data_IF_422739085864
#
_entry.id   IF_422739085864
#
_cell.length_a   1.000
_cell.length_b   1.000
_cell.length_c   1.000
_cell.angle_alpha   90.00
_cell.angle_beta   90.00
_cell.angle_gamma   90.00
#
_symmetry.space_group_name_H-M   'P 1'
#
loop_
_entity.id
_entity.type
_entity.pdbx_description
1 polymer ?
#
# COMPACT_ATOMS: atom_id res chain seq x y z
N UNK A 1 -8.51 -10.50 -5.96
CA UNK A 1 -9.51 -11.64 -5.41
C UNK A 1 -10.39 -11.83 -4.24
N UNK A 2 -9.64 -11.46 -2.75
CA UNK A 2 -10.98 -11.72 -1.78
C UNK A 2 -12.12 -10.84 -1.81
N UNK A 3 -12.18 -9.82 -2.26
CA UNK A 3 -13.27 -9.12 -2.48
C UNK A 3 -14.57 -9.14 -3.33
N UNK A 4 -13.71 -9.94 -4.53
CA UNK A 4 -15.01 -10.48 -5.50
C UNK A 4 -15.70 -11.54 -4.89
N UNK A 5 -15.10 -12.60 -4.18
CA UNK A 5 -15.77 -13.82 -3.52
C UNK A 5 -16.64 -12.93 -2.46
N UNK A 6 -16.50 -12.04 -1.49
CA UNK A 6 -17.29 -11.81 -0.54
C UNK A 6 -18.37 -10.80 -1.02
N UNK A 7 -18.27 -10.37 -2.28
CA UNK A 7 -19.38 -9.88 -3.06
C UNK A 7 -20.88 -10.92 -3.35
N UNK A 8 -19.76 -12.18 -3.37
CA UNK A 8 -20.67 -13.44 -4.08
C UNK A 8 -21.61 -13.77 -2.75
N UNK A 9 -20.70 -14.28 -1.52
CA UNK A 9 -21.26 -14.25 -0.37
C UNK A 9 -22.21 -13.55 0.22
N UNK A 10 -21.95 -11.87 0.15
CA UNK A 10 -22.91 -10.90 0.48
C UNK A 10 -24.18 -11.02 -0.61
N UNK A 11 -24.57 -11.06 -1.35
CA UNK A 11 -25.38 -11.89 -2.87
C UNK A 11 -26.13 -12.79 -2.14
N UNK A 12 -25.55 -13.95 -2.03
CA UNK A 12 -26.47 -14.80 -1.16
C UNK A 12 -26.97 -14.79 0.19
N UNK A 13 -26.28 -13.76 0.79
CA UNK A 13 -26.85 -13.53 2.09
C UNK A 13 -28.57 -12.44 1.68
N UNK A 14 -28.47 -11.51 0.99
CA UNK A 14 -29.13 -10.86 0.63
C UNK A 14 -30.45 -11.54 -0.47
N UNK A 15 -29.73 -12.53 -1.22
CA UNK A 15 -30.99 -13.62 -1.74
C UNK A 15 -31.73 -14.29 -0.49
N UNK A 16 -31.06 -14.76 0.19
CA UNK A 16 -31.80 -15.53 1.06
C UNK A 16 -32.93 -14.56 2.34
N UNK A 17 -32.48 -13.48 2.61
CA UNK A 17 -33.34 -12.30 3.61
C UNK A 17 -34.13 -12.08 2.10
N UNK A 18 -34.41 -11.81 1.05
CA UNK A 18 -35.51 -11.33 0.05
C UNK A 18 -36.29 -12.87 -0.11
N UNK A 19 -35.85 -14.13 0.19
CA UNK A 19 -36.65 -15.15 0.35
C UNK A 19 -36.89 -15.34 1.46
N UNK A 20 -36.54 -14.98 2.28
CA UNK A 20 -37.26 -14.74 3.95
C UNK A 20 -38.74 -14.02 4.13
N UNK A 21 -38.67 -12.92 2.50
CA UNK A 21 -39.81 -11.97 2.85
C UNK A 21 -39.47 -10.30 3.12
N UNK A 22 -38.59 -10.31 3.48
CA UNK A 22 -37.71 -8.92 3.91
C UNK A 22 -37.42 -7.83 2.94
N UNK A 23 -38.02 -6.68 3.03
CA UNK A 23 -38.14 -5.45 2.12
C UNK A 23 -36.64 -4.85 1.63
N UNK A 24 -36.42 -4.66 3.17
CA UNK A 24 -35.28 -3.76 3.26
C UNK A 24 -34.58 -4.17 4.51
N UNK A 25 -33.10 -4.19 4.90
CA UNK A 25 -32.43 -4.70 5.83
C UNK A 25 -30.96 -3.58 6.05
N UNK A 26 -30.41 -3.21 7.09
CA UNK A 26 -29.38 -2.69 6.99
C UNK A 26 -28.17 -2.92 6.97
N UNK A 27 -27.12 -2.45 6.44
CA UNK A 27 -26.08 -2.75 5.28
C UNK A 27 -25.09 -3.43 6.87
N UNK A 28 -25.22 -2.82 7.73
CA UNK A 28 -23.86 -3.68 8.73
C UNK A 28 -24.27 -4.61 9.45
N UNK A 29 -25.89 -4.97 9.34
CA UNK A 29 -26.40 -6.46 9.64
C UNK A 29 -26.16 -7.28 8.52
N UNK A 30 -26.30 -7.22 7.67
CA UNK A 30 -26.09 -8.02 6.21
C UNK A 30 -24.52 -8.78 6.10
N UNK A 31 -23.22 -7.51 6.19
CA UNK A 31 -22.27 -7.64 6.33
C UNK A 31 -21.78 -8.32 7.44
N UNK A 32 -22.19 -8.07 8.65
CA UNK A 32 -22.20 -9.06 9.90
C UNK A 32 -22.78 -11.04 9.39
N UNK A 33 -23.59 -10.64 8.96
CA UNK A 33 -24.34 -12.33 8.64
C UNK A 33 -23.39 -12.66 7.02
N UNK A 34 -22.55 -11.75 6.41
CA UNK A 34 -22.00 -12.51 6.07
C UNK A 34 -20.50 -12.82 6.22
N UNK A 35 -20.12 -12.13 7.24
CA UNK A 35 -18.65 -13.02 8.01
C UNK A 35 -19.02 -14.13 8.99
N UNK A 36 -20.74 -14.36 9.59
CA UNK A 36 -21.06 -15.15 10.02
C UNK A 36 -21.30 -16.65 9.63
N UNK A 37 -21.93 -16.15 7.63
CA UNK A 37 -21.68 -17.12 6.93
C UNK A 37 -19.98 -17.99 6.47
N UNK A 38 -19.21 -16.99 6.18
CA UNK A 38 -18.16 -17.32 6.37
C UNK A 38 -17.55 -18.02 6.94
N UNK A 39 -17.57 -18.23 8.50
CA UNK A 39 -17.06 -18.73 9.54
C UNK A 39 -18.28 -19.43 9.51
N UNK A 40 -19.22 -19.85 9.34
CA UNK A 40 -19.68 -21.28 9.46
C UNK A 40 -19.12 -21.98 8.52
N UNK A 41 -18.95 -21.93 7.31
CA UNK A 41 -18.58 -22.61 5.86
C UNK A 41 -16.95 -22.96 6.68
N UNK A 42 -16.00 -22.13 7.04
CA UNK A 42 -14.95 -22.32 7.36
C UNK A 42 -14.76 -23.66 9.01
N UNK A 43 -15.65 -23.45 9.51
CA UNK A 43 -15.85 -24.27 10.59
C UNK A 43 -16.56 -25.71 10.18
N UNK A 44 -16.78 -25.71 9.35
CA UNK A 44 -17.69 -27.56 8.89
C UNK A 44 -16.61 -27.66 8.13
N UNK A 45 -16.00 -26.80 7.39
CA UNK A 45 -14.68 -27.87 6.36
C UNK A 45 -13.25 -28.04 7.60
N UNK A 46 -12.95 -27.18 8.71
CA UNK A 46 -12.11 -27.59 9.84
C UNK A 46 -12.34 -28.65 10.41
N UNK A 47 -13.45 -29.14 10.98
CA UNK A 47 -14.53 -29.99 11.38
C UNK A 47 -14.69 -31.36 10.68
N UNK A 48 -14.96 -31.35 9.56
CA UNK A 48 -14.85 -32.16 8.52
C UNK A 48 -13.31 -32.62 8.13
N UNK A 49 -12.59 -31.78 8.45
CA UNK A 49 -10.92 -32.56 8.02
C UNK A 49 -10.34 -32.90 9.22
N UNK A 50 -10.77 -32.20 10.46
CA UNK A 50 -10.65 -33.50 11.70
C UNK A 50 -10.71 -35.04 11.76
N UNK A 51 -12.39 -34.73 11.11
CA UNK A 51 -12.82 -36.30 11.03
C UNK A 51 -11.69 -36.92 9.95
N UNK A 52 -11.68 -36.32 8.84
CA UNK A 52 -11.04 -37.01 8.07
C UNK A 52 -9.36 -37.30 8.45
N UNK A 53 -8.45 -36.28 9.32
CA UNK A 53 -7.60 -36.82 10.01
C UNK A 53 -7.67 -37.83 10.91
N UNK A 54 -8.62 -37.78 11.32
CA UNK A 54 -8.92 -39.13 12.87
C UNK A 54 -9.03 -39.98 12.00
N UNK A 55 -9.28 -40.58 10.55
CA UNK A 55 -9.24 -42.03 9.94
C UNK A 55 -7.89 -42.16 9.19
N UNK A 56 -6.89 -40.97 9.50
CA UNK A 56 -5.60 -41.39 8.44
C UNK A 56 -5.98 -41.13 7.45
N UNK A 57 -6.93 -40.17 7.00
CA UNK A 57 -7.01 -39.78 5.69
C UNK A 57 -6.46 -38.28 5.69
N UNK A 58 -6.16 -37.85 4.30
CA UNK A 58 -6.21 -36.65 3.75
C UNK A 58 -7.15 -36.02 2.87
N UNK A 59 -8.02 -36.78 2.54
CA UNK A 59 -9.04 -36.59 1.56
C UNK A 59 -10.76 -36.57 2.49
N UNK A 60 -11.46 -35.61 2.51
CA UNK A 60 -12.71 -35.78 2.93
C UNK A 60 -13.77 -36.24 2.13
N UNK A 61 -14.25 -37.53 2.94
CA UNK A 61 -15.49 -37.80 2.14
C UNK A 61 -16.44 -37.53 2.16
N UNK A 62 -18.25 -36.86 1.84
CA UNK A 62 -19.04 -36.29 2.15
C UNK A 62 -19.51 -36.98 3.22
N UNK A 63 -19.20 -38.28 4.17
CA UNK A 63 -19.76 -38.97 5.39
C UNK A 63 -18.88 -38.03 6.74
N UNK A 64 -17.82 -37.20 5.94
CA UNK A 64 -17.15 -36.55 7.35
C UNK A 64 -17.45 -35.55 7.39
N UNK A 65 -17.86 -34.94 6.50
CA UNK A 65 -19.37 -33.72 6.49
C UNK A 65 -20.50 -33.43 6.96
N UNK A 66 -21.07 -34.92 6.86
CA UNK A 66 -22.41 -35.14 7.52
C UNK A 66 -22.20 -35.41 9.04
N UNK A 67 -21.09 -35.86 9.76
CA UNK A 67 -21.04 -36.10 11.00
C UNK A 67 -20.76 -34.37 11.09
N UNK A 68 -20.03 -33.97 10.36
CA UNK A 68 -19.50 -32.21 11.20
C UNK A 68 -20.77 -31.85 11.13
N UNK A 69 -21.94 -31.93 10.29
CA UNK A 69 -22.86 -31.13 10.64
C UNK A 69 -23.79 -31.63 11.47
N UNK A 70 -23.62 -32.79 12.08
CA UNK A 70 -24.49 -33.55 13.04
C UNK A 70 -23.81 -32.75 14.43
N UNK A 71 -22.50 -33.00 14.41
CA UNK A 71 -21.67 -32.07 15.58
C UNK A 71 -21.94 -30.63 15.57
N UNK A 72 -22.15 -30.06 14.65
CA UNK A 72 -22.46 -28.62 15.12
C UNK A 72 -23.66 -28.35 15.50
N UNK A 73 -25.00 -29.42 15.12
CA UNK A 73 -26.07 -29.20 15.86
C UNK A 73 -26.96 -29.12 14.48
N UNK A 74 -26.65 -29.29 13.39
CA UNK A 74 -27.38 -28.76 12.30
C UNK A 74 -28.05 -30.21 11.94
N UNK A 75 -29.65 -30.06 11.60
CA UNK A 75 -30.55 -30.89 11.22
C UNK A 75 -30.47 -31.28 9.49
N UNK A 76 -29.68 -32.46 9.56
CA UNK A 76 -29.42 -32.83 8.07
C UNK A 76 -30.78 -33.58 7.45
N UNK A 77 -31.96 -33.78 8.26
CA UNK A 77 -32.71 -34.07 7.61
C UNK A 77 -33.62 -33.44 6.86
N UNK A 78 -33.55 -31.90 7.94
CA UNK A 78 -34.39 -30.74 6.49
C UNK A 78 -33.56 -30.26 5.56
N UNK A 79 -32.60 -30.58 5.43
CA UNK A 79 -31.63 -30.46 3.84
C UNK A 79 -32.53 -30.77 2.95
N UNK A 80 -33.23 -32.43 2.51
CA UNK A 80 -33.75 -32.68 1.50
C UNK A 80 -34.98 -31.72 1.53
N UNK A 81 -35.80 -31.44 2.53
CA UNK A 81 -36.86 -30.85 2.62
C UNK A 81 -36.91 -29.25 2.27
N UNK A 82 -35.86 -28.52 2.30
CA UNK A 82 -35.14 -27.28 1.95
C UNK A 82 -34.66 -27.17 0.25
N UNK A 83 -34.13 -28.31 -0.08
CA UNK A 83 -33.38 -28.14 -1.56
C UNK A 83 -35.15 -28.59 -2.28
N UNK A 84 -35.93 -29.25 -1.99
CA UNK A 84 -37.12 -29.51 -2.61
C UNK A 84 -38.25 -28.40 -2.60
N UNK A 85 -37.96 -27.07 -1.58
CA UNK A 85 -38.60 -26.18 -1.56
C UNK A 85 -38.53 -24.80 -2.28
N UNK A 86 -36.91 -25.28 -2.91
CA UNK A 86 -36.35 -24.05 -3.83
C UNK A 86 -36.95 -23.97 -5.12
N UNK A 87 -38.57 -23.12 -5.19
CA UNK A 87 -38.42 -22.96 -6.38
C UNK A 87 -37.95 -22.08 -6.94
N UNK A 88 -37.23 -21.05 -6.28
CA UNK A 88 -36.97 -19.38 -6.91
C UNK A 88 -35.15 -19.78 -6.33
N UNK A 89 -34.58 -20.31 -7.02
CA UNK A 89 -33.24 -20.21 -7.16
C UNK A 89 -32.73 -18.98 -7.62
N UNK A 90 -32.50 -17.63 -6.86
CA UNK A 90 -31.84 -16.68 -7.67
C UNK A 90 -30.19 -17.26 -7.62
N UNK A 91 -29.84 -17.73 -8.81
CA UNK A 91 -28.71 -18.02 -9.35
C UNK A 91 -27.65 -17.04 -8.84
N UNK A 92 -26.86 -17.15 -8.02
CA UNK A 92 -25.61 -16.23 -7.95
C UNK A 92 -24.85 -16.64 -8.58
N UNK A 93 -24.07 -15.46 -9.61
CA UNK A 93 -23.18 -15.82 -10.02
C UNK A 93 -22.57 -16.36 -9.67
N UNK A 94 -21.67 -17.21 -10.53
CA UNK A 94 -20.44 -18.07 -10.16
C UNK A 94 -19.48 -17.45 -9.91
N UNK A 95 -18.36 -17.07 -9.25
CA UNK A 95 -17.24 -15.93 -8.88
C UNK A 95 -16.77 -16.05 -10.30
N UNK A 96 -15.99 -14.94 -10.63
CA UNK A 96 -15.25 -15.12 -12.15
C UNK A 96 -14.31 -15.38 -11.78
N UNK A 97 -13.67 -16.38 -12.64
CA UNK A 97 -12.03 -17.06 -12.70
C UNK A 97 -11.04 -16.15 -12.77
N UNK A 98 -10.30 -15.29 -11.75
CA UNK A 98 -8.90 -14.10 -12.87
C UNK A 98 -8.54 -14.85 -13.72
N UNK A 99 -8.00 -13.97 -14.93
CA UNK A 99 -7.84 -15.04 -15.63
C UNK A 99 -6.46 -15.19 -15.67
N UNK A 100 -5.55 -16.23 -15.86
CA UNK A 100 -4.15 -16.44 -15.59
C UNK A 100 -3.42 -15.40 -15.91
N UNK A 101 -2.73 -14.99 -14.43
CA UNK A 101 -1.39 -13.89 -14.86
C UNK A 101 -0.61 -14.70 -16.16
N UNK A 102 -0.51 -13.85 -17.17
CA UNK A 102 0.06 -13.69 -18.21
C UNK A 102 1.86 -13.71 -17.77
N UNK A 103 2.19 -14.73 -17.09
CA UNK A 103 4.25 -14.32 -16.89
C UNK A 103 4.67 -13.37 -17.56
N UNK A 104 5.31 -12.35 -17.68
CA UNK A 104 5.67 -11.23 -18.96
C UNK A 104 6.64 -12.09 -18.96
N UNK A 105 6.66 -12.02 -20.91
CA UNK A 105 7.97 -12.58 -21.89
C UNK A 105 9.40 -12.23 -20.92
N UNK A 106 9.86 -12.77 -20.54
CA UNK A 106 11.07 -12.45 -19.99
C UNK A 106 12.24 -12.13 -21.67
N UNK A 107 12.44 -11.20 -21.68
CA UNK A 107 13.81 -10.93 -22.60
C UNK A 107 15.09 -11.78 -22.55
N UNK A 108 15.15 -13.14 -23.21
CA UNK A 108 16.01 -13.57 -23.48
C UNK A 108 17.37 -13.11 -24.28
N UNK A 109 18.38 -13.43 -23.99
CA UNK A 109 19.62 -12.62 -24.38
C UNK A 109 20.07 -13.84 -24.75
N UNK A 110 20.65 -14.24 -25.77
CA UNK A 110 21.22 -15.72 -25.99
C UNK A 110 22.54 -16.41 -25.41
N UNK A 111 22.80 -16.55 -24.06
CA UNK A 111 23.36 -17.30 -23.07
C UNK A 111 23.16 -18.00 -21.70
N UNK A 112 22.01 -18.88 -21.81
CA UNK A 112 21.96 -18.93 -20.84
C UNK A 112 22.63 -20.11 -20.09
N UNK A 113 23.45 -19.74 -19.11
CA UNK A 113 24.68 -20.50 -18.85
C UNK A 113 24.35 -22.01 -18.23
N UNK A 114 25.16 -23.13 -19.06
CA UNK A 114 24.37 -24.63 -18.86
C UNK A 114 24.75 -24.65 -17.43
N UNK A 115 23.80 -25.70 -16.52
CA UNK A 115 23.89 -26.18 -15.86
C UNK A 115 24.97 -27.01 -15.52
N UNK A 116 25.56 -26.71 -14.28
CA UNK A 116 26.84 -27.88 -13.69
C UNK A 116 26.75 -29.21 -13.89
N UNK A 117 27.99 -29.69 -14.16
CA UNK A 117 27.80 -31.15 -14.39
C UNK A 117 27.34 -32.09 -13.07
N UNK A 118 27.18 -31.42 -11.26
CA UNK A 118 26.58 -32.46 -10.25
C UNK A 118 25.01 -31.77 -10.13
N UNK A 119 24.54 -30.67 -11.27
CA UNK A 119 22.93 -30.32 -11.05
C UNK A 119 22.46 -31.47 -12.75
N UNK A 120 21.46 -31.82 -12.37
CA UNK A 120 20.39 -32.96 -12.92
C UNK A 120 19.85 -32.38 -14.23
N UNK A 121 19.92 -32.85 -15.28
CA UNK A 121 19.00 -31.77 -16.29
C UNK A 121 17.76 -31.77 -16.32
N UNK A 122 16.88 -32.55 -15.29
CA UNK A 122 15.42 -31.79 -15.00
C UNK A 122 15.24 -30.84 -14.28
N UNK A 123 16.31 -30.40 -13.83
CA UNK A 123 16.58 -28.76 -12.74
C UNK A 123 16.09 -27.93 -13.84
N UNK A 124 15.74 -26.48 -13.98
CA UNK A 124 15.38 -25.29 -14.87
C UNK A 124 17.01 -24.73 -14.86
N UNK A 125 16.79 -24.26 -15.80
CA UNK A 125 18.30 -23.62 -16.55
C UNK A 125 18.54 -22.14 -15.40
N UNK A 126 19.60 -21.96 -15.40
CA UNK A 126 20.07 -21.13 -14.59
C UNK A 126 19.06 -19.57 -15.65
N UNK A 127 18.92 -18.54 -14.70
CA UNK A 127 18.39 -17.30 -14.96
C UNK A 127 19.47 -16.45 -15.69
N UNK A 128 19.28 -15.62 -16.76
CA UNK A 128 20.52 -15.21 -17.68
C UNK A 128 21.45 -14.05 -16.66
N UNK A 129 22.53 -14.10 -17.34
CA UNK A 129 23.47 -13.51 -16.96
C UNK A 129 23.12 -11.81 -16.35
N UNK A 130 22.12 -11.38 -17.22
CA UNK A 130 21.97 -9.60 -16.66
C UNK A 130 21.08 -9.88 -15.43
N UNK A 131 20.71 -11.45 -14.71
CA UNK A 131 19.52 -11.05 -13.72
C UNK A 131 20.64 -11.36 -12.91
N UNK A 132 21.88 -11.56 -12.39
CA UNK A 132 23.14 -11.76 -11.37
C UNK A 132 23.59 -10.31 -11.23
N UNK A 133 23.62 -9.69 -12.55
CA UNK A 133 24.51 -8.67 -12.55
C UNK A 133 23.50 -7.46 -11.68
N UNK A 134 24.11 -6.85 -10.46
CA UNK A 134 23.38 -6.13 -9.94
C UNK A 134 23.76 -4.41 -10.13
N UNK A 135 22.76 -4.03 -11.66
CA UNK A 135 22.58 -2.94 -12.19
C UNK A 135 22.01 -1.84 -11.11
N UNK A 136 23.06 -0.83 -9.99
CA UNK A 136 22.32 -0.10 -9.56
C UNK A 136 21.40 0.79 -10.21
N UNK A 137 20.32 0.47 -10.10
CA UNK A 137 19.12 1.52 -10.56
C UNK A 137 19.00 2.79 -9.95
N UNK A 138 19.73 2.83 -8.72
CA UNK A 138 19.72 4.05 -7.87
C UNK A 138 21.29 4.95 -8.00
N UNK A 139 21.19 6.24 -8.92
CA UNK A 139 22.30 6.96 -9.28
C UNK A 139 23.24 7.15 -7.62
N UNK A 140 24.30 6.84 -8.02
CA UNK A 140 24.99 6.62 -6.14
C UNK A 140 25.01 8.19 -6.13
N UNK A 141 24.99 8.55 -4.81
CA UNK A 141 24.78 9.93 -4.05
C UNK A 141 26.39 10.37 -4.40
N UNK A 142 26.57 11.71 -4.85
CA UNK A 142 28.29 12.18 -4.56
C UNK A 142 28.51 11.88 -2.99
N UNK A 143 29.93 11.19 -2.99
CA UNK A 143 30.73 10.43 -1.93
C UNK A 143 31.91 11.95 -1.73
N UNK A 144 32.19 12.75 -2.49
CA UNK A 144 33.54 13.63 -2.25
C UNK A 144 33.15 14.37 -1.01
N UNK A 145 33.84 14.30 0.22
CA UNK A 145 33.70 15.23 1.00
C UNK A 145 33.81 16.29 0.81
N UNK A 146 34.66 16.96 -0.17
CA UNK A 146 34.82 18.10 -1.00
C UNK A 146 33.82 18.55 -1.53
N UNK A 147 33.33 18.21 -1.93
CA UNK A 147 32.18 18.41 -3.14
C UNK A 147 30.90 18.56 -2.56
N UNK A 148 30.66 17.74 -1.05
CA UNK A 148 29.60 18.22 -0.40
C UNK A 148 29.92 19.45 0.50
N UNK A 149 30.99 19.72 1.04
CA UNK A 149 31.34 20.93 1.42
C UNK A 149 30.88 22.04 1.21
N UNK A 150 31.24 21.96 -0.10
CA UNK A 150 30.85 23.25 -1.35
C UNK A 150 29.83 23.52 -1.77
N UNK A 151 28.91 22.06 -2.20
CA UNK A 151 27.79 22.60 -2.34
C UNK A 151 27.17 23.24 -0.92
N UNK A 152 27.35 22.36 0.33
CA UNK A 152 26.50 22.95 1.29
C UNK A 152 26.94 24.46 1.51
N UNK A 153 28.08 24.96 0.95
CA UNK A 153 28.60 26.72 1.27
C UNK A 153 27.96 27.06 0.31
N UNK A 154 27.64 26.62 -0.70
CA UNK A 154 26.85 27.41 -1.64
C UNK A 154 25.96 27.81 -1.57
N UNK A 155 24.77 26.37 -1.16
CA UNK A 155 23.53 26.83 -0.67
C UNK A 155 23.33 27.56 0.54
N UNK A 156 24.15 27.91 1.89
CA UNK A 156 24.42 28.87 2.48
C UNK A 156 24.31 29.94 2.26
N UNK A 157 25.27 30.40 1.19
CA UNK A 157 25.66 31.84 0.44
C UNK A 157 24.43 32.23 -0.14
N UNK A 158 24.11 31.46 -0.83
CA UNK A 158 23.02 31.90 -1.84
C UNK A 158 21.58 31.61 -0.94
N UNK A 159 21.47 31.12 -0.13
CA UNK A 159 20.02 31.87 1.07
C UNK A 159 20.38 32.68 1.41
N UNK A 160 21.61 32.72 2.48
CA UNK A 160 21.64 34.24 2.83
C UNK A 160 21.83 35.12 1.85
N UNK A 161 21.82 35.23 0.45
CA UNK A 161 21.79 36.36 -0.37
C UNK A 161 20.09 36.42 -0.66
N UNK A 162 19.95 35.33 -0.73
CA UNK A 162 18.36 35.32 -1.50
C UNK A 162 17.30 35.97 0.10
N UNK A 163 17.63 35.46 1.22
CA UNK A 163 16.51 36.43 2.58
C UNK A 163 17.04 37.77 2.59
N UNK A 164 18.40 38.34 2.35
CA UNK A 164 18.96 39.41 2.33
C UNK A 164 18.09 40.26 1.40
N UNK A 165 17.86 39.86 0.28
CA UNK A 165 17.07 40.46 -1.17
C UNK A 165 15.73 40.84 -0.40
N UNK A 166 14.73 39.16 0.24
CA UNK A 166 13.98 39.43 -0.12
C UNK A 166 13.18 40.23 1.17
N UNK A 167 14.12 40.71 2.19
CA UNK A 167 13.86 41.28 3.51
C UNK A 167 14.32 42.54 2.73
N UNK A 168 15.28 43.50 2.19
CA UNK A 168 15.33 44.59 1.20
C UNK A 168 14.19 44.89 0.41
N UNK A 169 13.23 43.66 0.18
CA UNK A 169 12.43 44.38 -1.07
C UNK A 169 10.81 44.11 0.34
N UNK A 170 10.84 43.47 1.21
CA UNK A 170 9.79 43.21 1.51
C UNK A 170 9.45 44.14 2.88
N UNK A 171 10.50 44.45 3.54
CA UNK A 171 10.42 45.02 4.76
C UNK A 171 10.48 46.77 4.30
N UNK A 172 10.41 47.74 4.79
CA UNK A 172 10.00 49.42 4.36
C UNK A 172 11.21 49.81 4.53
N UNK A 173 11.83 49.61 2.92
CA UNK A 173 13.05 50.63 2.33
C UNK A 173 12.91 51.62 2.92
N UNK A 174 12.85 52.80 3.84
CA UNK A 174 13.38 54.22 3.84
C UNK A 174 14.14 54.19 2.77
N UNK A 175 13.62 55.29 2.04
CA UNK A 175 14.58 55.71 0.89
C UNK A 175 16.25 56.46 0.84
N UNK A 176 16.15 56.91 2.34
CA UNK A 176 17.21 57.37 2.96
C UNK A 176 18.47 56.58 3.34
N UNK A 177 17.81 55.29 3.00
CA UNK A 177 18.96 54.37 3.78
C UNK A 177 19.88 53.70 2.72
N UNK A 178 20.32 54.35 1.30
CA UNK A 178 20.49 53.70 0.25
C UNK A 178 22.15 54.45 -0.15
N UNK A 179 22.84 53.28 -0.57
CA UNK A 179 23.85 53.36 -0.55
C UNK A 179 24.92 54.53 -1.71
N UNK A 180 24.06 54.55 -2.36
CA UNK A 180 24.10 55.60 -3.75
C UNK A 180 22.74 56.47 -3.72
N UNK A 181 22.86 57.78 -3.81
CA UNK A 181 21.77 58.76 -3.75
C UNK A 181 20.93 59.15 -4.84
N UNK A 182 21.26 58.63 -5.66
CA UNK A 182 20.64 58.39 -7.53
C UNK A 182 20.70 57.08 -8.10
N UNK A 183 21.62 56.29 -8.18
CA UNK A 183 21.71 55.25 -9.06
C UNK A 183 21.03 54.12 -8.19
N UNK A 184 19.35 53.86 -9.12
CA UNK A 184 18.54 52.59 -8.70
C UNK A 184 18.75 51.33 -8.91
N UNK A 185 20.16 51.16 -10.14
CA UNK A 185 20.51 50.04 -10.81
C UNK A 185 21.47 49.71 -9.62
N UNK A 186 22.23 50.31 -9.04
CA UNK A 186 23.26 49.52 -8.17
C UNK A 186 22.62 49.48 -6.47
N UNK A 187 21.55 50.42 -6.03
CA UNK A 187 20.47 50.06 -5.33
C UNK A 187 19.77 48.85 -5.15
N UNK A 188 19.96 48.69 -6.01
CA UNK A 188 19.17 46.76 -6.52
C UNK A 188 20.59 45.89 -6.00
N UNK A 189 21.33 46.11 -6.52
CA UNK A 189 23.11 45.51 -6.60
C UNK A 189 23.23 45.32 -5.30
N UNK A 190 23.28 46.38 -4.44
CA UNK A 190 23.65 46.20 -3.09
C UNK A 190 22.43 46.86 -1.99
N UNK A 191 21.09 45.86 -1.74
CA UNK A 191 20.39 46.31 -1.07
C UNK A 191 20.61 45.80 0.52
N UNK A 192 19.96 47.25 1.28
CA UNK A 192 20.47 47.59 2.56
C UNK A 192 19.05 47.40 3.25
N UNK A 193 19.04 47.34 4.29
CA UNK A 193 17.71 46.77 5.58
C UNK A 193 17.84 47.99 6.17
N UNK A 194 16.97 48.50 6.46
CA UNK A 194 17.05 49.62 7.08
C UNK A 194 16.62 49.24 8.48
N UNK A 195 17.50 50.22 9.56
CA UNK A 195 17.44 49.76 10.93
C UNK A 195 16.14 50.85 11.27
N UNK A 196 15.35 49.13 12.17
CA UNK A 196 13.99 49.11 13.03
C UNK A 196 14.75 49.77 14.35
N UNK A 197 14.00 50.61 15.14
CA UNK A 197 14.67 51.19 16.10
C UNK A 197 13.78 50.14 17.43
N UNK A 198 14.52 49.27 18.37
CA UNK A 198 14.17 48.48 19.36
C UNK A 198 14.07 49.48 20.22
N UNK A 199 12.69 48.86 20.91
CA UNK A 199 12.91 49.82 22.38
C UNK A 199 13.83 49.15 23.63
N UNK A 200 14.42 48.21 23.44
CA UNK A 200 15.13 47.58 24.39
C UNK A 200 16.29 46.45 23.44
N UNK A 201 17.64 47.17 23.01
CA UNK A 201 18.10 47.11 22.05
C UNK A 201 19.34 45.82 22.60
N UNK A 202 19.87 46.09 23.87
CA UNK A 202 20.71 45.27 24.65
C UNK A 202 20.04 43.45 24.79
N UNK A 203 18.60 43.67 25.13
CA UNK A 203 17.69 42.27 25.19
C UNK A 203 18.09 41.91 23.72
N UNK A 204 17.75 41.90 22.96
CA UNK A 204 17.78 41.65 21.24
C UNK A 204 19.12 40.87 20.59
N UNK A 205 20.68 42.05 21.42
CA UNK A 205 21.70 41.39 20.98
C UNK A 205 22.70 40.30 21.84
N UNK A 206 21.91 40.11 22.95
CA UNK A 206 21.91 39.29 23.61
C UNK A 206 21.44 38.03 23.79
N UNK A 207 20.56 37.97 22.91
CA UNK A 207 19.57 36.89 22.57
C UNK A 207 20.29 35.53 21.63
N UNK A 208 20.88 34.50 22.64
CA UNK A 208 20.82 33.21 21.46
C UNK A 208 20.02 32.87 20.01
N UNK A 209 19.82 33.44 19.03
CA UNK A 209 19.23 33.03 18.15
C UNK A 209 19.86 32.01 16.94
N UNK A 210 20.87 31.02 17.84
CA UNK A 210 21.16 29.63 17.07
C UNK A 210 20.64 28.54 17.63
N UNK A 211 20.14 28.51 18.37
CA UNK A 211 19.50 27.26 19.26
C UNK A 211 18.63 26.46 18.69
N UNK A 212 18.76 25.76 17.42
CA UNK A 212 18.06 24.53 16.54
C UNK A 212 19.45 23.34 17.15
#
# INVERSE_FOLDING_TARGET
MALSRRKVLYMAVCATCHEAGFLSAEEAVIETLTVMLQSLICEIARTSQMFAEHNGRCEVIPNDVFIALIEMGLNVESILNFANNRNVIFRIPTPGREPPQKQPTILHIDQTRPLHSYIPNHFPPFPDAHSYIRTPTQRQPITEYEAIRDKAASQKRDLEKALTRYVARTCDSNPDHSLFANNASLNKIFPLISIKPSNLPFLDALLSKDQI
#
